data_IF_495931558706
#
_entry.id   IF_495931558706
#
_cell.length_a   1.000
_cell.length_b   1.000
_cell.length_c   1.000
_cell.angle_alpha   90.00
_cell.angle_beta   90.00
_cell.angle_gamma   90.00
#
_symmetry.space_group_name_H-M   'P 1'
#
loop_
_entity.id
_entity.type
_entity.pdbx_description
1 polymer ?
#
# COMPACT_ATOMS: atom_id res chain seq x y z
N UNK A 1 -15.31 18.83 15.24
CA UNK A 1 -15.22 19.20 13.74
C UNK A 1 -14.64 17.75 13.60
N UNK A 2 -15.86 17.48 12.38
CA UNK A 2 -15.17 15.59 11.73
C UNK A 2 -13.66 15.58 11.44
N UNK A 3 -12.85 15.10 11.65
CA UNK A 3 -11.86 14.49 10.76
C UNK A 3 -11.85 14.35 9.51
N UNK A 4 -11.08 14.47 8.69
CA UNK A 4 -11.46 14.16 7.29
C UNK A 4 -11.45 12.64 6.78
N UNK A 5 -12.20 12.38 6.07
CA UNK A 5 -11.74 10.26 5.62
C UNK A 5 -10.33 10.54 4.88
N UNK A 6 -9.26 9.61 5.42
CA UNK A 6 -8.21 9.54 4.67
C UNK A 6 -8.79 8.12 3.89
N UNK A 7 -9.46 6.97 3.93
CA UNK A 7 -9.73 6.32 3.27
C UNK A 7 -11.56 5.85 3.11
N UNK A 8 -12.06 5.57 1.85
CA UNK A 8 -13.37 5.71 1.80
C UNK A 8 -13.63 4.60 0.63
N UNK A 9 -14.39 3.41 1.31
CA UNK A 9 -14.32 2.08 0.65
C UNK A 9 -16.15 2.41 0.30
N UNK A 10 -16.75 2.12 -0.68
CA UNK A 10 -18.43 2.00 -0.63
C UNK A 10 -18.53 0.88 -1.67
N UNK A 11 -19.08 0.17 -0.90
CA UNK A 11 -19.56 -1.11 -2.03
C UNK A 11 -18.29 -1.88 -2.45
N UNK A 12 -17.75 -2.18 -1.94
CA UNK A 12 -16.16 -2.78 -2.99
C UNK A 12 -16.75 -3.82 -3.26
N UNK A 13 -16.84 -4.39 -4.80
CA UNK A 13 -16.89 -5.71 -5.30
C UNK A 13 -15.19 -6.32 -5.84
N UNK A 14 -14.80 -7.30 -5.65
CA UNK A 14 -13.41 -7.74 -6.39
C UNK A 14 -13.74 -8.92 -6.56
N UNK A 15 -12.54 -9.14 -7.87
CA UNK A 15 -12.35 -10.45 -8.31
C UNK A 15 -10.43 -10.67 -8.26
N UNK A 16 -10.24 -12.27 -8.07
CA UNK A 16 -9.29 -12.59 -8.37
C UNK A 16 -9.39 -13.93 -9.60
N UNK A 17 -8.71 -13.85 -10.56
CA UNK A 17 -8.82 -15.43 -11.78
C UNK A 17 -10.48 -14.83 -11.88
N UNK A 18 -11.38 -14.46 -12.03
CA UNK A 18 -12.77 -14.13 -11.94
C UNK A 18 -13.58 -14.68 -11.15
N UNK A 19 -12.85 -15.01 -9.92
CA UNK A 19 -13.80 -15.36 -9.01
C UNK A 19 -13.92 -14.03 -8.20
N UNK A 20 -15.46 -14.48 -7.50
CA UNK A 20 -15.97 -13.30 -7.23
C UNK A 20 -15.44 -13.21 -5.46
N UNK A 21 -14.32 -12.46 -4.68
CA UNK A 21 -13.82 -12.48 -3.11
C UNK A 21 -14.48 -11.30 -2.46
N UNK A 22 -14.73 -10.23 -2.78
CA UNK A 22 -15.19 -9.43 -2.35
C UNK A 22 -16.78 -8.72 -2.63
N UNK A 23 -17.32 -8.96 -1.89
CA UNK A 23 -19.15 -9.23 -2.01
C UNK A 23 -19.85 -7.44 -1.29
N UNK A 24 -19.02 -6.04 -1.86
CA UNK A 24 -20.38 -5.36 -1.14
C UNK A 24 -19.37 -4.58 -0.04
N UNK A 25 -18.24 -4.34 -0.09
CA UNK A 25 -17.70 -3.59 1.31
C UNK A 25 -17.60 -2.28 1.70
N UNK A 26 -17.85 -1.99 2.87
CA UNK A 26 -18.07 -0.91 3.36
C UNK A 26 -16.66 -0.38 3.93
N UNK A 27 -16.31 0.31 4.32
CA UNK A 27 -15.32 0.98 5.28
C UNK A 27 -14.50 2.42 5.10
N UNK A 28 -14.96 3.29 6.26
CA UNK A 28 -14.11 4.57 6.36
C UNK A 28 -13.12 4.23 7.71
N UNK A 29 -12.25 4.94 6.97
CA UNK A 29 -11.32 5.35 8.16
C UNK A 29 -10.54 6.42 8.18
N UNK A 30 -10.49 7.44 8.58
CA UNK A 30 -10.59 8.77 9.49
C UNK A 30 -8.73 8.91 9.78
N UNK A 31 -8.07 9.79 9.52
CA UNK A 31 -7.07 10.55 9.83
C UNK A 31 -6.53 10.13 11.06
N UNK A 32 -5.52 9.68 11.07
CA UNK A 32 -5.22 8.95 12.36
C UNK A 32 -5.69 7.95 13.52
N UNK A 33 -6.58 7.26 12.51
CA UNK A 33 -7.18 6.37 13.33
C UNK A 33 -6.68 4.81 12.38
N UNK A 34 -6.64 4.01 13.72
CA UNK A 34 -6.02 2.17 13.24
C UNK A 34 -6.89 1.81 13.01
N UNK A 35 -7.63 0.80 12.34
CA UNK A 35 -8.50 0.00 11.75
C UNK A 35 -7.86 -1.62 12.16
N UNK A 36 -8.97 -2.36 12.63
CA UNK A 36 -7.88 -3.88 12.78
C UNK A 36 -9.05 -4.50 11.79
N UNK A 37 -8.63 -5.37 10.98
CA UNK A 37 -9.72 -6.15 9.84
C UNK A 37 -9.22 -7.49 10.55
N UNK A 38 -10.54 -8.07 10.65
CA UNK A 38 -10.46 -9.35 12.30
C UNK A 38 -11.27 -10.43 10.70
N UNK A 39 -11.32 -11.79 10.85
CA UNK A 39 -12.16 -12.65 10.60
C UNK A 39 -11.59 -14.15 10.37
N UNK A 40 -12.34 -14.94 9.18
CA UNK A 40 -11.57 -16.58 9.54
C UNK A 40 -10.36 -16.25 8.38
N UNK A 41 -9.36 -17.73 8.23
CA UNK A 41 -8.70 -17.60 6.74
C UNK A 41 -10.07 -18.00 5.72
N UNK A 42 -9.70 -17.19 4.99
CA UNK A 42 -10.24 -16.81 3.24
C UNK A 42 -11.37 -16.05 3.32
N UNK A 43 -11.85 -15.22 4.49
CA UNK A 43 -12.73 -14.51 4.65
C UNK A 43 -12.51 -12.59 3.35
N UNK A 44 -11.46 -12.75 3.04
CA UNK A 44 -10.92 -11.60 1.85
C UNK A 44 -9.95 -10.24 2.55
N UNK A 45 -9.42 -10.78 3.73
CA UNK A 45 -8.58 -10.06 4.35
C UNK A 45 -7.54 -9.08 3.61
N UNK A 46 -6.68 -10.29 3.25
CA UNK A 46 -5.57 -9.98 2.38
C UNK A 46 -6.03 -9.62 0.91
N UNK A 47 -6.94 -10.20 0.51
CA UNK A 47 -7.68 -9.38 -0.63
C UNK A 47 -7.85 -8.19 -0.81
N UNK A 48 -9.13 -7.51 0.58
CA UNK A 48 -8.75 -6.35 0.63
C UNK A 48 -7.73 -5.70 0.21
N UNK A 49 -6.74 -5.73 0.76
CA UNK A 49 -5.33 -5.02 0.78
C UNK A 49 -4.80 -5.07 -0.59
N UNK A 50 -4.79 -6.00 -1.63
CA UNK A 50 -4.52 -6.45 -2.29
C UNK A 50 -4.73 -5.50 -3.78
N UNK A 51 -6.39 -5.20 -3.29
CA UNK A 51 -6.98 -4.81 -4.17
C UNK A 51 -7.06 -3.76 -4.04
N UNK A 52 -6.54 -2.86 -3.12
CA UNK A 52 -6.56 -0.93 -2.36
C UNK A 52 -5.08 -0.74 -3.16
N UNK A 53 -4.12 -1.87 -3.32
CA UNK A 53 -2.95 -1.35 -3.88
C UNK A 53 -2.98 -1.78 -5.22
N UNK A 54 -3.90 -2.10 -5.55
CA UNK A 54 -4.26 -2.38 -7.44
C UNK A 54 -2.93 -3.02 -7.77
N UNK A 55 -3.41 -4.34 -6.55
CA UNK A 55 -2.23 -5.68 -8.06
C UNK A 55 -2.46 -6.47 -9.26
N UNK A 56 -1.82 -6.58 -9.70
CA UNK A 56 -2.24 -7.34 -10.99
C UNK A 56 -3.12 -8.72 -10.20
N UNK A 57 -3.96 -8.98 -11.59
CA UNK A 57 -4.52 -10.53 -10.94
C UNK A 57 -5.63 -9.99 -10.14
N UNK A 58 -6.01 -8.75 -9.43
CA UNK A 58 -7.36 -8.62 -8.61
C UNK A 58 -7.78 -7.20 -9.29
N UNK A 59 -9.49 -7.46 -9.39
CA UNK A 59 -9.88 -6.69 -10.49
C UNK A 59 -10.94 -6.25 -9.44
N UNK A 60 -11.37 -4.88 -9.56
CA UNK A 60 -12.33 -4.04 -8.97
C UNK A 60 -12.89 -4.33 -9.66
N UNK A 61 -14.49 -5.02 -9.55
CA UNK A 61 -16.02 -4.66 -10.22
C UNK A 61 -17.17 -3.75 -9.66
N UNK A 62 -17.04 -3.64 -8.71
CA UNK A 62 -18.09 -2.88 -8.39
C UNK A 62 -17.73 -1.76 -7.45
N UNK A 63 -18.15 -0.84 -7.07
CA UNK A 63 -17.95 -0.06 -5.74
C UNK A 63 -17.11 1.25 -6.08
N UNK A 64 -16.84 2.21 -5.15
CA UNK A 64 -15.89 3.41 -5.12
C UNK A 64 -14.89 3.29 -4.02
N UNK A 65 -13.36 3.38 -4.31
CA UNK A 65 -12.65 4.04 -3.05
C UNK A 65 -12.01 5.10 -4.07
N UNK A 66 -12.16 5.68 -2.35
CA UNK A 66 -11.57 6.95 -2.29
C UNK A 66 -10.12 6.96 -1.22
N UNK A 67 -9.20 7.72 -1.36
CA UNK A 67 -7.72 7.97 -0.80
C UNK A 67 -7.23 9.76 -0.59
N UNK A 68 -7.99 9.99 0.31
CA UNK A 68 -7.87 11.50 0.63
C UNK A 68 -8.65 12.44 -0.47
N UNK A 69 -9.97 11.55 -0.73
CA UNK A 69 -11.29 12.49 -2.05
C UNK A 69 -10.53 12.42 -2.98
N UNK A 70 -9.66 11.20 -3.66
CA UNK A 70 -9.40 11.21 -4.94
C UNK A 70 -9.69 9.43 -4.97
N UNK A 71 -10.58 9.09 -6.35
CA UNK A 71 -11.16 8.15 -6.67
C UNK A 71 -9.65 7.50 -6.83
N UNK A 72 -9.67 6.15 -6.60
CA UNK A 72 -8.00 5.62 -6.92
C UNK A 72 -8.64 4.22 -7.49
N UNK A 73 -9.22 3.61 -8.00
CA UNK A 73 -9.94 2.39 -8.55
C UNK A 73 -9.20 2.30 -9.87
N UNK A 74 -8.49 3.51 -10.61
CA UNK A 74 -8.37 3.70 -12.19
C UNK A 74 -6.82 3.66 -11.78
N UNK A 75 -6.28 3.87 -11.00
CA UNK A 75 -4.66 4.16 -10.80
C UNK A 75 -3.79 2.67 -10.70
N UNK A 76 -2.77 3.26 -10.94
CA UNK A 76 -1.54 1.83 -10.92
C UNK A 76 -1.48 1.83 -9.87
N UNK A 77 -0.85 0.74 -9.23
CA UNK A 77 -0.33 0.27 -7.76
C UNK A 77 0.65 1.73 -7.83
N UNK A 78 1.95 2.08 -8.49
CA UNK A 78 2.86 3.01 -8.53
C UNK A 78 2.32 4.08 -8.28
N UNK A 79 1.09 4.69 -8.97
CA UNK A 79 0.59 5.84 -8.73
C UNK A 79 -0.43 6.29 -7.28
N UNK A 80 -0.56 4.87 -6.88
CA UNK A 80 -1.51 4.54 -5.82
C UNK A 80 -0.42 4.96 -4.22
N UNK A 81 1.27 4.08 -4.69
CA UNK A 81 2.05 4.45 -3.83
C UNK A 81 2.29 6.11 -3.96
N UNK A 82 2.62 6.64 -4.96
CA UNK A 82 2.85 7.94 -4.90
C UNK A 82 1.82 8.94 -3.97
N UNK A 83 1.07 8.57 -3.98
CA UNK A 83 -0.36 8.88 -3.37
C UNK A 83 -0.30 9.12 -1.99
N UNK A 84 0.63 7.92 -1.37
CA UNK A 84 1.04 7.96 -0.09
C UNK A 84 0.35 6.60 0.43
N UNK A 85 -0.12 5.89 -0.44
CA UNK A 85 -0.25 4.02 0.10
C UNK A 85 0.20 3.35 0.06
N UNK A 86 0.52 2.29 1.51
CA UNK A 86 1.50 1.61 1.32
C UNK A 86 1.33 0.34 2.32
N UNK A 87 1.58 -0.59 1.73
CA UNK A 87 1.43 -2.31 1.77
C UNK A 87 2.50 -3.16 2.55
N UNK A 88 2.83 -3.31 3.95
CA UNK A 88 3.63 -4.37 4.18
C UNK A 88 3.24 -5.95 3.85
N UNK A 89 3.85 -6.10 3.04
CA UNK A 89 3.75 -7.74 2.56
C UNK A 89 3.76 -8.72 3.90
N UNK A 90 3.38 -9.65 3.95
CA UNK A 90 3.62 -10.27 5.10
C UNK A 90 4.93 -11.33 4.99
N UNK A 91 5.07 -11.74 3.75
CA UNK A 91 6.16 -12.40 3.29
C UNK A 91 7.08 -11.20 2.81
N UNK A 92 8.03 -10.54 3.01
CA UNK A 92 8.94 -10.43 2.17
C UNK A 92 9.71 -10.61 0.82
N UNK A 93 9.99 -10.25 -0.55
CA UNK A 93 10.25 -11.49 -1.03
C UNK A 93 11.43 -10.81 -1.95
N UNK A 94 12.33 -11.57 -1.86
CA UNK A 94 14.10 -11.00 -2.24
C UNK A 94 13.88 -11.23 -3.71
N UNK A 95 14.68 -9.97 -4.09
CA UNK A 95 14.77 -9.67 -5.57
C UNK A 95 16.61 -10.17 -6.04
N UNK A 96 16.65 -11.04 -6.78
CA UNK A 96 18.01 -11.44 -6.93
C UNK A 96 18.70 -10.78 -7.46
N UNK A 97 19.61 -10.56 -6.90
CA UNK A 97 20.94 -9.47 -7.99
C UNK A 97 20.37 -7.83 -7.69
N UNK A 98 19.67 -7.13 -6.66
CA UNK A 98 19.03 -6.26 -6.47
C UNK A 98 19.26 -6.29 -4.60
N UNK A 99 20.54 -4.99 -4.35
CA UNK A 99 20.58 -4.90 -3.27
C UNK A 99 19.52 -4.07 -2.74
N UNK A 100 19.48 -4.47 -1.20
CA UNK A 100 18.53 -3.20 -0.54
C UNK A 100 18.27 -1.55 -0.39
N UNK A 101 19.84 -1.25 -0.64
CA UNK A 101 20.01 0.09 -0.70
C UNK A 101 19.42 0.75 -2.01
N UNK A 102 19.92 0.36 -3.47
CA UNK A 102 19.68 0.08 -4.81
C UNK A 102 17.60 0.22 -5.15
N UNK A 103 17.18 -0.89 -4.12
CA UNK A 103 15.99 -0.68 -4.26
C UNK A 103 15.26 0.16 -3.48
N UNK A 104 15.74 0.69 -2.20
CA UNK A 104 14.91 1.19 -1.21
C UNK A 104 15.02 2.48 -2.11
N UNK A 105 16.51 3.01 -2.50
CA UNK A 105 16.58 4.24 -3.42
C UNK A 105 15.69 4.74 -4.73
N UNK A 106 15.62 3.55 -5.74
CA UNK A 106 14.95 3.41 -6.67
C UNK A 106 13.09 3.57 -6.53
N UNK A 107 12.86 2.98 -5.00
CA UNK A 107 11.44 3.67 -4.44
C UNK A 107 11.46 4.69 -3.99
N UNK A 108 12.14 5.37 -3.48
CA UNK A 108 12.30 6.87 -2.48
C UNK A 108 12.23 7.26 -3.77
N UNK A 109 12.79 7.46 -5.20
CA UNK A 109 13.01 8.41 -6.27
C UNK A 109 11.55 8.26 -6.83
N UNK A 110 11.05 7.09 -7.06
CA UNK A 110 9.63 6.97 -7.70
C UNK A 110 8.22 7.80 -6.88
N UNK A 111 8.78 7.61 -5.19
CA UNK A 111 7.69 7.95 -4.48
C UNK A 111 7.53 9.84 -4.97
N UNK A 112 9.00 10.02 -3.98
CA UNK A 112 9.08 11.87 -3.78
C UNK A 112 9.47 12.10 -5.54
N UNK A 113 9.62 11.80 -6.16
CA UNK A 113 10.38 12.35 -7.99
C UNK A 113 11.06 12.93 -7.84
N UNK A 114 12.45 12.62 -6.67
CA UNK A 114 13.20 14.09 -6.50
C UNK A 114 14.24 12.29 -6.51
N UNK A 115 15.84 12.89 -6.85
CA UNK A 115 16.87 12.18 -7.03
C UNK A 115 17.84 12.76 -5.52
N UNK A 116 18.23 11.90 -5.13
CA UNK A 116 19.09 11.80 -3.95
C UNK A 116 20.60 10.85 -4.38
N UNK A 117 21.30 11.26 -3.92
CA UNK A 117 22.96 10.69 -4.15
C UNK A 117 22.76 9.83 -3.28
N UNK A 118 23.87 8.33 -3.79
CA UNK A 118 23.97 7.53 -2.78
C UNK A 118 24.25 7.33 -1.84
N UNK A 119 25.11 8.12 -1.08
CA UNK A 119 25.92 8.27 -0.08
C UNK A 119 24.77 9.49 0.95
N UNK A 120 24.20 10.20 0.50
CA UNK A 120 23.21 10.96 1.08
C UNK A 120 22.15 9.98 1.43
N UNK A 121 21.89 9.32 0.42
CA UNK A 121 20.78 8.13 0.88
C UNK A 121 21.15 6.92 1.87
N UNK A 122 22.29 6.44 1.92
CA UNK A 122 23.15 5.55 2.78
C UNK A 122 22.90 6.35 4.19
N UNK A 123 23.08 7.50 4.41
CA UNK A 123 23.34 8.23 5.54
C UNK A 123 21.75 8.38 5.97
N UNK A 124 20.65 8.76 5.07
CA UNK A 124 19.49 8.95 5.72
C UNK A 124 18.84 7.22 5.77
N UNK A 125 19.02 6.40 5.21
CA UNK A 125 18.21 4.81 5.75
C UNK A 125 18.93 4.55 6.88
N UNK A 126 20.80 5.01 7.26
CA UNK A 126 20.98 4.56 8.49
C UNK A 126 20.50 5.22 9.19
N UNK A 127 20.19 6.65 9.38
CA UNK A 127 19.05 7.15 10.80
C UNK A 127 17.93 6.49 11.03
N UNK A 128 17.32 5.72 9.73
CA UNK A 128 15.85 5.19 9.66
C UNK A 128 16.27 3.55 10.62
N UNK A 129 17.67 3.50 10.32
CA UNK A 129 17.59 1.89 10.97
C UNK A 129 17.78 1.86 12.28
N UNK A 130 18.49 3.34 12.82
CA UNK A 130 18.74 2.83 14.12
C UNK A 130 17.23 3.07 14.58
N UNK A 131 16.10 4.21 14.22
CA UNK A 131 15.12 4.30 14.78
C UNK A 131 14.08 3.44 14.95
N UNK A 132 14.08 2.45 14.04
CA UNK A 132 13.69 1.25 14.27
C UNK A 132 14.46 -0.37 14.53
N UNK A 133 15.46 0.02 15.29
CA UNK A 133 15.87 -1.02 16.15
C UNK A 133 16.96 -1.67 15.69
N UNK A 134 17.19 -1.84 13.96
CA UNK A 134 17.47 -2.44 12.88
C UNK A 134 19.45 -2.09 13.32
N UNK A 135 19.92 -3.36 13.97
CA UNK A 135 21.65 -2.94 13.95
C UNK A 135 22.12 -2.91 12.66
N UNK A 136 23.59 -2.49 12.12
CA UNK A 136 24.22 -2.69 10.85
C UNK A 136 24.40 -4.14 10.33
N UNK A 137 24.37 -4.58 9.50
CA UNK A 137 24.38 -5.71 9.14
C UNK A 137 25.45 -5.64 8.06
#
# INVERSE_FOLDING_TARGET
MTQPAMLEIEGLEATVEDKPILKGIDLVVKQGETHALMGPNGSGKSTRANVLMGRPGYTLTAGRVLFKGEDIAKLTADQRAQRGLFLAMQYPVEIPGVSVVNFLRTAYKSVKGEEINALEFRKHMKEKMVDLGIEDA
#
